data_IF_519985835700
#
_entry.id   IF_519985835700
#
_cell.length_a   1.000
_cell.length_b   1.000
_cell.length_c   1.000
_cell.angle_alpha   90.00
_cell.angle_beta   90.00
_cell.angle_gamma   90.00
#
_symmetry.space_group_name_H-M   'P 1'
#
loop_
_entity.id
_entity.type
_entity.pdbx_description
1 polymer ?
#
# COMPACT_ATOMS: atom_id res chain seq x y z
N UNK A 1 -35.52 -3.66 -17.03
CA UNK A 1 -34.82 -2.45 -15.70
C UNK A 1 -35.38 -2.36 -14.25
N UNK A 2 -36.92 -2.70 -14.53
CA UNK A 2 -37.08 -2.60 -13.16
C UNK A 2 -37.00 -3.67 -11.89
N UNK A 3 -37.05 -4.76 -12.43
CA UNK A 3 -36.55 -6.17 -11.53
C UNK A 3 -35.16 -6.06 -11.38
N UNK A 4 -34.52 -5.58 -12.21
CA UNK A 4 -32.93 -5.24 -11.68
C UNK A 4 -32.76 -4.46 -10.55
N UNK A 5 -33.26 -3.48 -10.50
CA UNK A 5 -33.81 -2.35 -9.69
C UNK A 5 -33.72 -2.70 -8.37
N UNK A 6 -35.01 -3.61 -8.06
CA UNK A 6 -35.38 -3.91 -7.05
C UNK A 6 -33.89 -5.24 -6.36
N UNK A 7 -33.43 -6.17 -7.16
CA UNK A 7 -32.53 -7.11 -6.93
C UNK A 7 -31.37 -6.20 -6.58
N UNK A 8 -31.54 -5.18 -6.90
CA UNK A 8 -29.97 -4.53 -6.43
C UNK A 8 -30.42 -3.46 -5.14
N UNK A 9 -32.03 -3.18 -4.77
CA UNK A 9 -32.06 -2.18 -3.62
C UNK A 9 -32.04 -3.39 -2.36
N UNK A 10 -32.51 -4.92 -2.85
CA UNK A 10 -32.78 -5.96 -1.72
C UNK A 10 -30.90 -6.18 -1.56
N UNK A 11 -30.22 -6.66 -2.73
CA UNK A 11 -28.99 -6.70 -1.79
C UNK A 11 -28.18 -5.47 -0.91
N UNK A 12 -28.55 -4.02 -1.50
CA UNK A 12 -27.95 -3.33 -0.64
C UNK A 12 -28.92 -3.17 0.86
N UNK A 13 -30.30 -3.79 0.39
CA UNK A 13 -30.60 -3.47 2.02
C UNK A 13 -29.56 -5.06 2.80
N UNK A 14 -29.79 -6.16 2.55
CA UNK A 14 -29.20 -6.96 3.32
C UNK A 14 -27.38 -6.57 3.40
N UNK A 15 -27.03 -6.49 2.72
CA UNK A 15 -25.60 -6.19 3.07
C UNK A 15 -25.32 -5.01 4.32
N UNK A 16 -26.25 -3.89 4.33
CA UNK A 16 -26.19 -2.81 4.95
C UNK A 16 -26.36 -3.46 6.89
N UNK A 17 -26.79 -4.69 6.41
CA UNK A 17 -26.95 -5.14 7.97
C UNK A 17 -25.44 -5.74 8.52
N UNK A 18 -24.71 -6.19 7.82
CA UNK A 18 -23.32 -6.72 8.30
C UNK A 18 -22.90 -5.27 9.12
N UNK A 19 -22.86 -4.38 8.66
CA UNK A 19 -22.05 -2.95 8.65
C UNK A 19 -22.99 -2.57 10.32
N UNK A 20 -21.96 -2.20 11.13
CA UNK A 20 -22.39 -1.74 12.90
C UNK A 20 -22.31 -0.35 12.63
N UNK A 21 -22.10 0.44 12.43
CA UNK A 21 -21.88 1.82 12.31
C UNK A 21 -22.96 2.74 11.15
N UNK A 22 -23.84 3.62 10.99
CA UNK A 22 -24.57 4.43 10.28
C UNK A 22 -24.05 4.85 9.61
N UNK A 23 -23.07 5.75 9.87
CA UNK A 23 -22.19 6.16 8.63
C UNK A 23 -21.57 5.29 7.21
N UNK A 24 -21.01 3.97 8.31
CA UNK A 24 -20.50 3.57 7.15
C UNK A 24 -21.32 2.89 5.66
N UNK A 25 -22.73 2.11 6.72
CA UNK A 25 -24.03 1.89 6.10
C UNK A 25 -24.33 2.79 5.03
N UNK A 26 -24.18 4.11 5.17
CA UNK A 26 -25.14 5.57 4.43
C UNK A 26 -23.46 5.38 3.15
N UNK A 27 -22.50 5.29 3.71
CA UNK A 27 -21.25 5.11 2.38
C UNK A 27 -21.23 4.42 1.67
N UNK A 28 -21.40 3.21 2.24
CA UNK A 28 -21.46 1.84 1.40
C UNK A 28 -22.97 2.14 0.51
N UNK A 29 -24.11 2.46 0.64
CA UNK A 29 -25.12 3.07 0.39
C UNK A 29 -24.63 3.78 -0.65
N UNK A 30 -24.14 4.76 -0.81
CA UNK A 30 -24.00 6.06 -1.61
C UNK A 30 -23.22 5.41 -2.65
N UNK A 31 -22.03 4.58 -2.06
CA UNK A 31 -20.84 3.77 -3.35
C UNK A 31 -21.75 2.83 -4.02
N UNK A 32 -21.95 2.25 -4.32
CA UNK A 32 -23.18 1.21 -4.87
C UNK A 32 -23.80 2.04 -5.84
N UNK A 33 -24.51 3.18 -5.50
CA UNK A 33 -25.38 3.91 -6.35
C UNK A 33 -24.16 4.86 -7.14
N UNK A 34 -23.21 4.79 -7.20
CA UNK A 34 -22.10 5.66 -7.17
C UNK A 34 -21.79 4.44 -8.72
N UNK A 35 -21.91 3.62 -7.83
CA UNK A 35 -20.97 2.36 -9.09
C UNK A 35 -21.65 1.91 -9.94
N UNK A 36 -23.21 1.99 -9.78
CA UNK A 36 -24.29 1.63 -10.54
C UNK A 36 -24.36 2.67 -11.92
N UNK A 37 -24.20 3.98 -10.93
CA UNK A 37 -24.62 5.04 -12.45
C UNK A 37 -22.88 5.11 -13.13
N UNK A 38 -22.01 4.45 -13.03
CA UNK A 38 -20.65 4.56 -13.40
C UNK A 38 -20.56 2.97 -14.76
N UNK A 39 -21.10 1.98 -14.00
CA UNK A 39 -20.97 1.05 -14.71
C UNK A 39 -21.82 -0.06 -14.98
N UNK A 40 -23.04 0.98 -14.71
CA UNK A 40 -24.66 -0.01 -15.28
C UNK A 40 -25.44 -0.79 -13.99
N UNK A 41 -26.18 -1.52 -13.71
CA UNK A 41 -26.82 -1.88 -12.83
C UNK A 41 -26.53 -3.56 -12.80
N UNK A 42 -26.52 -4.35 -13.97
CA UNK A 42 -25.66 -5.57 -13.88
C UNK A 42 -24.76 -5.82 -13.41
N UNK A 43 -23.59 -5.05 -13.88
CA UNK A 43 -22.14 -5.14 -13.07
C UNK A 43 -22.58 -4.23 -11.42
N UNK A 44 -23.17 -3.45 -11.13
CA UNK A 44 -22.95 -3.32 -9.80
C UNK A 44 -23.88 -4.63 -8.84
N UNK A 45 -24.85 -5.45 -9.60
CA UNK A 45 -25.14 -6.22 -8.75
C UNK A 45 -24.33 -7.75 -8.84
N UNK A 46 -23.35 -7.74 -9.46
CA UNK A 46 -22.68 -8.96 -9.93
C UNK A 46 -21.28 -8.62 -8.91
N UNK A 47 -20.78 -7.23 -8.71
CA UNK A 47 -19.63 -6.97 -7.91
C UNK A 47 -19.79 -5.82 -7.05
N UNK A 48 -21.02 -5.90 -6.65
CA UNK A 48 -21.35 -4.91 -5.45
C UNK A 48 -21.02 -5.70 -3.86
N UNK A 49 -21.18 -6.91 -4.15
CA UNK A 49 -20.19 -7.45 -2.77
C UNK A 49 -18.77 -7.50 -2.57
N UNK A 50 -18.64 -7.45 -3.67
CA UNK A 50 -16.47 -7.45 -3.68
C UNK A 50 -16.24 -6.67 -3.01
N UNK A 51 -17.10 -5.04 -2.83
CA UNK A 51 -16.23 -4.02 -2.01
C UNK A 51 -16.82 -3.98 -0.46
N UNK A 52 -18.07 -5.12 -0.06
CA UNK A 52 -18.30 -5.24 1.48
C UNK A 52 -16.49 -5.64 2.12
N UNK A 53 -15.85 -5.65 1.81
CA UNK A 53 -14.45 -6.42 2.64
C UNK A 53 -14.14 -4.63 3.39
N UNK A 54 -13.66 -4.21 2.48
CA UNK A 54 -13.51 -2.50 2.40
C UNK A 54 -13.87 -2.18 3.47
N UNK A 55 -15.78 -1.72 3.43
CA UNK A 55 -16.37 -1.15 3.94
C UNK A 55 -16.16 -2.05 5.58
N UNK A 56 -16.28 -3.27 5.43
CA UNK A 56 -16.23 -3.83 7.28
C UNK A 56 -14.96 -3.33 8.12
N UNK A 57 -13.65 -3.28 7.29
CA UNK A 57 -12.54 -2.97 7.55
C UNK A 57 -12.70 -1.81 8.36
N UNK A 58 -13.09 -0.21 7.41
CA UNK A 58 -13.84 0.88 8.05
C UNK A 58 -14.48 0.98 9.27
N UNK A 59 -15.51 0.50 9.15
CA UNK A 59 -16.62 -0.46 10.26
C UNK A 59 -15.45 -0.62 11.63
N UNK A 60 -15.09 -1.43 11.69
CA UNK A 60 -13.95 -2.29 12.62
C UNK A 60 -13.19 -1.49 13.05
N UNK A 61 -12.45 -0.44 12.21
CA UNK A 61 -11.16 0.26 12.57
C UNK A 61 -11.48 1.63 13.16
N UNK A 62 -12.48 2.78 12.33
CA UNK A 62 -13.08 4.07 12.33
C UNK A 62 -14.40 4.14 12.89
N UNK A 63 -15.27 3.23 11.87
CA UNK A 63 -16.76 3.59 12.48
C UNK A 63 -17.29 4.58 11.55
N UNK A 64 -16.15 5.05 10.39
CA UNK A 64 -16.36 6.25 9.76
C UNK A 64 -15.52 5.65 8.48
N UNK A 65 -15.65 6.63 7.27
CA UNK A 65 -14.70 6.47 5.83
C UNK A 65 -13.36 7.30 6.62
N UNK A 66 -12.51 6.67 6.81
CA UNK A 66 -11.39 7.69 7.07
C UNK A 66 -10.69 8.54 6.33
N UNK A 67 -9.65 9.26 6.94
CA UNK A 67 -8.84 10.36 5.78
C UNK A 67 -7.89 9.30 4.92
N UNK A 68 -7.08 9.79 4.40
CA UNK A 68 -6.03 9.25 3.32
C UNK A 68 -4.73 8.66 3.77
N UNK A 69 -4.49 9.95 5.15
CA UNK A 69 -3.46 8.98 5.53
C UNK A 69 -3.89 7.65 6.44
N UNK A 70 -4.91 7.74 7.38
CA UNK A 70 -5.49 6.63 7.79
C UNK A 70 -5.44 5.39 7.00
N UNK A 71 -6.15 5.53 5.53
CA UNK A 71 -6.21 4.28 4.82
C UNK A 71 -5.10 3.51 4.03
N UNK A 72 -3.94 4.73 3.80
CA UNK A 72 -2.65 4.65 3.21
C UNK A 72 -1.95 3.31 4.57
N UNK A 73 -1.86 4.36 5.61
CA UNK A 73 -1.05 3.19 7.01
C UNK A 73 -1.74 2.05 6.85
N UNK A 74 -3.27 1.99 6.88
CA UNK A 74 -3.86 0.51 7.41
C UNK A 74 -3.46 -0.40 6.17
N UNK A 75 -4.23 0.03 4.94
CA UNK A 75 -4.12 -0.76 4.10
C UNK A 75 -2.87 -1.20 2.94
N UNK A 76 -1.95 -0.31 3.59
CA UNK A 76 -0.49 -0.08 2.74
C UNK A 76 -0.75 0.35 0.78
N UNK A 77 0.12 0.59 -0.06
CA UNK A 77 -0.40 0.58 -0.95
C UNK A 77 -0.86 -0.15 -1.88
N UNK A 78 -0.44 -1.57 -1.80
CA UNK A 78 -0.94 -2.72 -2.28
C UNK A 78 -2.73 -3.39 -2.14
N UNK A 79 -2.99 -3.11 -0.67
CA UNK A 79 -4.31 -3.15 -0.23
C UNK A 79 -4.82 -2.06 -1.08
N UNK A 80 -4.67 -0.34 -1.20
CA UNK A 80 -5.26 0.34 -1.90
C UNK A 80 -5.31 0.16 -3.16
N UNK A 81 -4.12 -0.87 -3.84
CA UNK A 81 -4.75 -0.89 -5.38
C UNK A 81 -5.62 -1.80 -5.63
N UNK A 82 -5.89 -3.02 -4.57
CA UNK A 82 -6.82 -3.86 -4.63
C UNK A 82 -8.06 -3.07 -4.38
N UNK A 83 -8.28 -1.83 -3.99
CA UNK A 83 -9.82 -1.48 -3.82
C UNK A 83 -9.75 0.09 -4.71
N UNK A 84 -8.92 0.39 -5.71
CA UNK A 84 -9.11 1.32 -6.80
C UNK A 84 -10.13 1.91 -6.70
N UNK A 85 -11.70 1.00 -7.08
CA UNK A 85 -12.78 1.79 -7.46
C UNK A 85 -12.96 2.11 -6.29
N UNK A 86 -12.95 1.94 -4.91
CA UNK A 86 -13.56 2.51 -3.90
C UNK A 86 -12.71 3.78 -3.74
N UNK A 87 -11.74 3.78 -3.68
CA UNK A 87 -10.65 5.18 -3.85
C UNK A 87 -11.13 6.32 -5.05
N UNK A 88 -11.45 5.78 -6.13
CA UNK A 88 -11.90 6.34 -7.08
C UNK A 88 -13.25 6.99 -6.59
N UNK A 89 -14.27 6.51 -6.20
CA UNK A 89 -15.50 6.68 -5.53
C UNK A 89 -15.15 7.72 -4.59
N UNK A 90 -14.14 7.77 -3.77
CA UNK A 90 -13.83 8.57 -2.53
C UNK A 90 -13.29 9.92 -3.00
N UNK A 91 -12.75 9.80 -3.87
CA UNK A 91 -11.93 11.13 -4.91
C UNK A 91 -12.96 11.85 -5.23
N UNK A 92 -14.16 11.30 -6.17
CA UNK A 92 -14.63 11.41 -7.10
C UNK A 92 -16.42 12.65 -6.31
N UNK A 93 -16.14 11.91 -4.95
CA UNK A 93 -17.09 12.77 -4.10
C UNK A 93 -16.22 13.91 -3.12
N UNK A 94 -15.20 14.04 -3.22
CA UNK A 94 -14.52 14.72 -2.31
C UNK A 94 -14.72 14.56 -1.03
N UNK A 95 -14.28 13.14 -0.31
CA UNK A 95 -14.26 12.35 0.97
C UNK A 95 -13.13 12.36 1.44
N UNK A 96 -12.11 11.94 0.10
CA UNK A 96 -10.67 11.72 0.60
C UNK A 96 -10.05 12.90 -0.44
N UNK A 97 -8.94 13.28 0.40
CA UNK A 97 -7.94 13.91 -0.76
C UNK A 97 -6.23 13.11 -0.45
N UNK A 98 -5.83 13.02 -1.73
CA UNK A 98 -4.50 12.02 -2.20
C UNK A 98 -3.61 13.14 -1.58
N UNK A 99 -2.47 12.54 -0.82
CA UNK A 99 -1.35 13.28 0.19
C UNK A 99 -0.60 11.53 -1.40
N UNK A 100 0.02 12.78 -2.33
CA UNK A 100 0.88 11.79 -3.01
C UNK A 100 2.13 11.73 -1.91
N UNK A 101 2.57 12.82 -1.43
CA UNK A 101 4.24 12.62 -0.64
C UNK A 101 4.09 11.44 -0.02
N UNK A 102 2.94 11.78 0.79
CA UNK A 102 2.77 10.36 2.01
C UNK A 102 2.89 9.61 1.25
N UNK A 103 1.78 8.81 -0.17
CA UNK A 103 1.60 7.23 -0.74
C UNK A 103 3.17 6.92 -1.42
N UNK A 104 4.05 8.09 -1.94
CA UNK A 104 5.53 7.82 -2.47
C UNK A 104 6.17 7.48 -1.31
N UNK A 105 6.26 7.93 -0.42
CA UNK A 105 6.95 7.52 1.20
C UNK A 105 6.86 6.04 1.89
N UNK A 106 5.69 6.24 1.55
CA UNK A 106 5.33 4.48 2.28
C UNK A 106 5.24 3.38 1.56
N UNK A 107 5.06 3.97 -0.21
CA UNK A 107 5.83 3.02 -1.30
C UNK A 107 7.26 2.71 -0.73
N UNK A 108 7.98 3.76 -0.53
CA UNK A 108 9.66 3.05 -0.48
C UNK A 108 10.31 2.62 0.30
N UNK A 109 9.20 3.07 1.97
CA UNK A 109 9.36 2.23 3.05
C UNK A 109 8.96 0.54 2.84
N UNK A 110 8.00 0.31 2.36
CA UNK A 110 7.38 -1.09 1.47
C UNK A 110 8.74 -1.90 0.85
N UNK A 111 9.41 -0.98 0.07
CA UNK A 111 10.62 -1.63 -0.81
C UNK A 111 11.32 -1.69 -0.22
N UNK A 112 11.59 -0.97 0.80
CA UNK A 112 13.33 -0.72 1.67
C UNK A 112 12.84 -2.27 2.71
N UNK A 113 11.79 -2.32 2.78
CA UNK A 113 10.97 -3.71 3.99
C UNK A 113 11.49 -4.81 3.08
N UNK A 114 11.16 -4.72 1.92
CA UNK A 114 10.94 -5.89 0.75
C UNK A 114 12.73 -6.49 0.89
N UNK A 115 13.66 -5.72 1.00
CA UNK A 115 15.40 -5.50 0.55
C UNK A 115 15.56 -6.20 1.95
N UNK A 116 14.98 -5.95 2.97
CA UNK A 116 15.84 -6.95 3.88
C UNK A 116 15.14 -7.78 4.24
N UNK A 117 13.99 -8.66 3.49
CA UNK A 117 13.38 -9.58 3.55
C UNK A 117 14.79 -10.30 2.63
N UNK A 118 15.58 -10.36 2.00
CA UNK A 118 16.29 -10.45 1.34
C UNK A 118 17.74 -11.07 1.92
N UNK A 119 17.80 -10.72 2.81
CA UNK A 119 18.59 -11.16 3.46
C UNK A 119 18.75 -12.38 4.13
N UNK A 120 19.06 -12.70 4.13
CA UNK A 120 19.34 -14.82 4.91
C UNK A 120 19.42 -14.29 6.14
N UNK A 121 20.04 -13.66 6.64
CA UNK A 121 20.83 -13.44 8.51
C UNK A 121 20.09 -11.36 8.44
N UNK A 122 20.35 -11.64 9.90
CA UNK A 122 20.88 -10.09 10.05
C UNK A 122 21.97 -9.65 10.12
N UNK A 123 22.48 -8.71 9.10
CA UNK A 123 23.94 -8.35 9.19
C UNK A 123 24.30 -7.27 10.29
N UNK A 124 25.12 -7.21 10.66
CA UNK A 124 25.21 -5.86 11.58
C UNK A 124 25.69 -4.29 10.86
N UNK A 125 26.59 -4.71 10.04
CA UNK A 125 27.05 -3.44 8.95
C UNK A 125 25.73 -3.06 8.39
N UNK A 126 24.60 -3.74 7.58
CA UNK A 126 24.04 -3.38 7.07
C UNK A 126 22.79 -2.66 7.68
N UNK A 127 22.37 -3.12 9.10
CA UNK A 127 22.03 -2.39 10.70
C UNK A 127 22.65 -0.80 10.67
N UNK A 128 24.10 -0.74 10.75
CA UNK A 128 24.50 0.74 11.14
C UNK A 128 24.40 1.43 9.80
N UNK A 129 25.23 0.90 8.39
CA UNK A 129 24.22 1.86 7.63
C UNK A 129 23.23 2.01 7.09
N UNK A 130 21.99 1.24 7.48
CA UNK A 130 20.27 1.70 7.24
C UNK A 130 20.15 2.99 8.31
N UNK A 131 20.23 2.79 9.62
CA UNK A 131 20.34 3.91 10.65
C UNK A 131 21.52 5.24 10.20
N UNK A 132 22.82 5.18 9.69
CA UNK A 132 22.98 6.12 9.08
C UNK A 132 22.13 7.21 8.19
N UNK A 133 21.69 6.12 6.94
CA UNK A 133 20.67 6.51 5.88
C UNK A 133 19.53 7.59 6.98
N UNK A 134 18.63 6.34 7.49
CA UNK A 134 17.48 6.93 8.35
C UNK A 134 18.03 8.37 9.11
N UNK A 135 18.96 8.88 9.58
CA UNK A 135 19.42 10.08 10.50
C UNK A 135 19.44 11.03 9.32
N UNK A 136 20.24 10.69 7.99
CA UNK A 136 20.29 11.28 7.10
C UNK A 136 18.56 11.56 6.33
N UNK A 137 17.86 10.85 5.74
CA UNK A 137 16.37 11.36 6.36
C UNK A 137 15.67 11.89 7.13
N UNK A 138 15.67 11.62 7.97
CA UNK A 138 15.72 12.78 9.17
C UNK A 138 15.70 13.38 9.22
N UNK A 139 16.80 14.36 8.94
CA UNK A 139 17.65 15.72 8.75
C UNK A 139 16.84 16.12 7.51
N UNK A 140 16.31 15.79 6.18
CA UNK A 140 15.57 16.23 5.88
C UNK A 140 17.09 16.49 4.31
N UNK A 141 18.65 15.74 4.76
CA UNK A 141 18.93 15.53 3.53
C UNK A 141 18.96 14.96 2.30
N UNK A 142 18.22 13.57 2.54
CA UNK A 142 18.38 12.74 1.26
C UNK A 142 16.68 12.37 1.10
N UNK A 143 15.96 11.39 0.47
CA UNK A 143 14.82 10.71 -0.02
C UNK A 143 14.72 9.48 0.68
N UNK A 144 13.33 8.43 0.88
CA UNK A 144 13.57 7.67 1.12
C UNK A 144 13.90 6.79 -0.07
N UNK A 145 13.42 7.37 -1.24
CA UNK A 145 14.00 6.80 -2.34
C UNK A 145 15.54 6.69 -2.40
N UNK A 146 15.61 7.33 -1.93
CA UNK A 146 17.65 7.28 -2.34
C UNK A 146 18.38 6.52 -1.20
N UNK A 147 17.62 6.78 0.16
CA UNK A 147 17.66 5.58 0.78
C UNK A 147 17.35 3.86 0.54
N UNK A 148 16.67 3.57 -0.30
CA UNK A 148 16.63 2.25 -0.42
C UNK A 148 17.51 1.83 -1.84
N UNK A 149 17.77 3.05 -2.69
CA UNK A 149 18.84 2.84 -3.89
C UNK A 149 20.08 2.90 -3.58
N UNK A 150 20.65 3.50 -2.11
CA UNK A 150 21.55 3.19 -1.56
C UNK A 150 22.22 2.03 -0.99
N UNK A 151 20.62 1.12 -0.06
CA UNK A 151 20.69 0.54 0.36
C UNK A 151 20.85 -0.96 -0.95
N UNK A 152 19.88 -1.13 -1.49
CA UNK A 152 19.45 -2.27 -2.48
C UNK A 152 21.59 -2.80 -3.11
N UNK A 153 22.92 -2.48 -3.71
CA UNK A 153 23.94 -2.63 -3.78
C UNK A 153 24.37 -3.28 -2.61
N UNK A 154 24.44 -2.47 -1.56
CA UNK A 154 24.86 -3.13 -0.10
C UNK A 154 24.44 -4.27 0.34
N UNK A 155 22.93 -4.42 0.01
CA UNK A 155 22.48 -5.75 0.12
C UNK A 155 22.87 -6.99 -0.62
N UNK A 156 23.02 -6.51 -2.05
CA UNK A 156 23.14 -7.27 -2.88
C UNK A 156 25.23 -7.92 -2.79
N UNK A 157 25.46 -6.36 -2.68
CA UNK A 157 27.34 -7.21 -2.33
C UNK A 157 27.23 -8.39 -0.61
N UNK A 158 26.49 -8.16 0.36
CA UNK A 158 26.68 -9.22 0.99
C UNK A 158 25.75 -10.08 0.89
N UNK A 159 24.81 -10.65 0.32
CA UNK A 159 24.04 -11.85 -0.32
C UNK A 159 24.80 -12.33 -1.16
N UNK A 160 25.53 -11.88 -2.44
CA UNK A 160 26.59 -12.18 -3.41
C UNK A 160 27.97 -12.93 -2.59
N UNK A 161 28.80 -12.03 -1.95
CA UNK A 161 29.74 -12.75 -1.08
C UNK A 161 29.52 -13.22 -0.03
N UNK A 162 28.37 -13.84 0.33
CA UNK A 162 28.05 -14.32 2.23
C UNK A 162 28.24 -13.54 2.77
N UNK A 163 28.78 -12.51 3.01
CA UNK A 163 28.83 -11.56 4.16
C UNK A 163 28.73 -11.74 5.36
N UNK A 164 28.86 -11.89 6.46
CA UNK A 164 28.01 -11.92 8.02
C UNK A 164 28.80 -10.75 9.08
N UNK A 165 29.44 -9.81 8.72
CA UNK A 165 30.13 -9.02 9.52
C UNK A 165 30.20 -7.83 8.41
N UNK A 166 31.67 -7.12 8.43
CA UNK A 166 31.92 -6.24 7.36
C UNK A 166 32.00 -6.58 5.85
N UNK A 167 32.26 -5.85 4.90
CA UNK A 167 32.45 -6.32 3.99
C UNK A 167 34.52 -6.36 3.89
N UNK A 168 35.27 -6.93 3.11
CA UNK A 168 36.60 -6.39 3.27
C UNK A 168 36.93 -5.90 1.60
N UNK A 169 37.76 -5.51 1.39
CA UNK A 169 38.09 -4.97 0.31
C UNK A 169 38.13 -5.68 -0.80
N UNK A 170 38.79 -6.68 -0.88
CA UNK A 170 38.67 -7.92 -1.35
C UNK A 170 37.44 -8.31 -1.96
N UNK A 171 36.40 -8.76 -1.22
CA UNK A 171 35.01 -8.72 -1.20
C UNK A 171 34.24 -7.71 -1.89
N UNK A 172 35.08 -6.31 -1.78
CA UNK A 172 34.10 -5.18 -2.59
C UNK A 172 35.03 -5.29 -3.75
N UNK A 173 36.36 -5.28 -4.36
CA UNK A 173 36.39 -5.38 -5.76
C UNK A 173 35.88 -6.74 -6.53
N UNK A 174 35.49 -7.82 -5.65
CA UNK A 174 35.35 -8.77 -6.54
C UNK A 174 34.07 -9.14 -7.04
N UNK A 175 32.89 -8.18 -6.41
CA UNK A 175 31.80 -7.70 -6.82
C UNK A 175 31.57 -6.78 -7.84
N UNK A 176 32.43 -5.65 -7.44
CA UNK A 176 32.56 -4.76 -8.74
C UNK A 176 32.99 -4.99 -9.63
N UNK A 177 33.83 -5.93 -9.85
CA UNK A 177 34.33 -6.61 -10.88
C UNK A 177 33.26 -7.36 -11.79
N UNK A 178 32.62 -8.27 -11.20
CA UNK A 178 31.52 -9.01 -11.50
C UNK A 178 30.10 -7.97 -12.22
N UNK A 179 30.38 -6.86 -11.53
CA UNK A 179 29.05 -5.95 -11.92
C UNK A 179 28.85 -5.60 -13.40
N UNK A 180 30.88 -4.87 -13.34
CA UNK A 180 31.27 -4.07 -14.34
C UNK A 180 31.42 -5.65 -15.51
N UNK A 181 31.28 -6.62 -15.59
CA UNK A 181 31.16 -7.42 -16.75
C UNK A 181 30.18 -8.20 -17.12
N UNK A 182 28.59 -7.41 -16.46
CA UNK A 182 27.52 -6.98 -17.09
C UNK A 182 27.26 -6.14 -17.92
N UNK A 183 28.55 -5.11 -18.48
CA UNK A 183 27.52 -4.15 -19.40
C UNK A 183 28.56 -4.45 -20.60
#
# INVERSE_FOLDING_TARGET
DCARRTLLFNLIRLNVHIFRNNAIKTAYKKFIFWYMRKCGISVALHKGSDFMRFFIDCDDNWQKIPDYAELVTHFKPNGLRANLTVLRWLLDTNQVVVDVALKDDLAELERIQALFKKLNESVPCIASYYQLLQKRFDSGKTSLRSVRLALQPAIDLINSQAITDYPTQEQLNNYLSEKMGQI
#
